data_IF_592169152062
#
_entry.id   IF_592169152062
#
_cell.length_a   1.000
_cell.length_b   1.000
_cell.length_c   1.000
_cell.angle_alpha   90.00
_cell.angle_beta   90.00
_cell.angle_gamma   90.00
#
_symmetry.space_group_name_H-M   'P 1'
#
loop_
_entity.id
_entity.type
_entity.pdbx_description
1 polymer ?
#
# COMPACT_ATOMS: atom_id res chain seq x y z
N UNK A 1 -64.64 46.84 -29.01
CA UNK A 1 -64.39 47.65 -30.13
C UNK A 1 -62.75 47.57 -30.21
N UNK A 2 -62.03 46.76 -31.25
CA UNK A 2 -60.90 46.89 -31.48
C UNK A 2 -59.59 46.74 -30.97
N UNK A 3 -58.66 45.44 -31.20
CA UNK A 3 -57.19 45.68 -31.43
C UNK A 3 -55.78 46.03 -30.50
N UNK A 4 -55.41 44.49 -30.57
CA UNK A 4 -53.69 44.56 -29.84
C UNK A 4 -53.14 45.93 -30.16
N UNK A 5 -52.07 46.53 -29.37
CA UNK A 5 -50.40 46.37 -29.35
C UNK A 5 -49.78 46.09 -28.00
N UNK A 6 -48.34 45.29 -28.17
CA UNK A 6 -47.33 46.41 -27.39
C UNK A 6 -46.27 45.13 -27.25
N UNK A 7 -44.86 44.81 -28.06
CA UNK A 7 -43.51 45.39 -28.27
C UNK A 7 -42.93 45.34 -26.98
N UNK A 8 -41.60 44.53 -26.82
CA UNK A 8 -40.15 44.30 -26.98
C UNK A 8 -39.79 44.90 -25.51
N UNK A 9 -39.15 45.01 -25.06
CA UNK A 9 -38.50 45.47 -23.69
C UNK A 9 -36.80 45.62 -24.48
N UNK A 10 -36.64 46.54 -24.19
CA UNK A 10 -35.33 46.96 -24.47
C UNK A 10 -34.42 46.58 -23.23
N UNK A 11 -32.95 46.05 -23.06
CA UNK A 11 -32.04 46.47 -21.71
C UNK A 11 -30.97 47.61 -22.46
N UNK A 12 -30.70 48.30 -21.69
CA UNK A 12 -29.29 49.38 -21.68
C UNK A 12 -27.84 49.01 -20.63
N UNK A 13 -26.92 49.64 -21.14
CA UNK A 13 -25.75 49.67 -19.87
C UNK A 13 -25.50 48.82 -19.69
N UNK A 14 -23.89 48.45 -19.35
CA UNK A 14 -22.61 49.77 -19.53
C UNK A 14 -21.26 49.84 -19.70
N UNK A 15 -20.76 49.84 -20.81
CA UNK A 15 -18.86 49.83 -21.56
C UNK A 15 -18.53 51.45 -20.41
N UNK A 16 -17.86 50.90 -19.60
CA UNK A 16 -16.58 51.94 -18.99
C UNK A 16 -15.46 51.40 -20.04
N UNK A 17 -14.71 52.44 -20.30
CA UNK A 17 -13.49 52.76 -20.89
C UNK A 17 -12.40 51.89 -20.07
N UNK A 18 -11.46 52.08 -21.60
CA UNK A 18 -10.18 51.22 -21.26
C UNK A 18 -9.23 52.17 -22.56
N UNK A 19 -7.86 53.16 -22.01
CA UNK A 19 -7.35 54.02 -23.63
C UNK A 19 -6.58 53.17 -24.29
N UNK A 20 -6.96 53.66 -25.62
CA UNK A 20 -5.88 53.71 -27.24
C UNK A 20 -4.67 54.29 -26.61
N UNK A 21 -3.46 53.36 -26.37
CA UNK A 21 -2.17 54.23 -26.23
C UNK A 21 -1.43 53.09 -27.24
N UNK A 22 -1.33 52.41 -28.91
CA UNK A 22 -0.93 52.28 -29.96
C UNK A 22 -0.98 53.10 -31.17
N UNK A 23 -0.34 54.18 -31.22
CA UNK A 23 0.47 54.53 -32.20
C UNK A 23 1.01 55.78 -32.14
N UNK A 24 2.44 55.62 -32.17
CA UNK A 24 3.29 56.63 -32.30
C UNK A 24 4.45 55.42 -32.06
N UNK A 25 5.10 55.35 -33.35
CA UNK A 25 6.96 55.11 -33.58
C UNK A 25 6.94 54.62 -34.84
N UNK A 26 6.62 55.48 -35.79
CA UNK A 26 7.23 55.22 -37.38
C UNK A 26 8.49 54.59 -37.39
N UNK A 27 8.72 53.74 -37.68
CA UNK A 27 10.26 53.31 -38.14
C UNK A 27 10.80 53.52 -39.46
N UNK A 28 11.61 54.51 -39.73
CA UNK A 28 11.93 54.63 -41.11
C UNK A 28 12.78 53.59 -41.61
N UNK A 29 12.53 53.04 -42.21
CA UNK A 29 13.55 51.62 -42.54
C UNK A 29 14.36 52.12 -43.41
N UNK A 30 15.84 51.59 -42.60
CA UNK A 30 16.74 51.55 -43.03
C UNK A 30 17.22 50.34 -43.53
N UNK A 31 17.29 49.52 -44.85
CA UNK A 31 17.33 48.27 -45.16
C UNK A 31 18.70 47.77 -45.01
N UNK A 32 19.82 48.55 -44.61
CA UNK A 32 21.01 47.42 -44.57
C UNK A 32 20.88 47.84 -42.67
N UNK A 33 20.22 48.30 -41.89
CA UNK A 33 20.80 48.26 -40.39
C UNK A 33 19.78 47.30 -39.56
N UNK A 34 18.41 47.10 -40.14
CA UNK A 34 17.08 46.07 -39.52
C UNK A 34 17.80 44.70 -39.81
N UNK A 35 18.77 44.35 -40.95
CA UNK A 35 19.39 42.82 -40.53
C UNK A 35 20.24 42.38 -39.45
N UNK A 36 21.03 43.80 -40.00
CA UNK A 36 22.12 43.60 -38.45
C UNK A 36 21.68 43.12 -37.32
N UNK A 37 20.47 44.40 -36.70
CA UNK A 37 19.94 44.45 -35.64
C UNK A 37 19.10 42.98 -35.26
N UNK A 38 18.41 42.73 -36.27
CA UNK A 38 17.69 41.22 -36.12
C UNK A 38 18.72 39.93 -35.63
N UNK A 39 19.73 39.82 -36.54
CA UNK A 39 20.63 39.17 -36.45
C UNK A 39 21.42 38.80 -34.86
N UNK A 40 21.53 40.35 -34.14
CA UNK A 40 22.00 40.48 -33.01
C UNK A 40 20.92 39.94 -31.92
N UNK A 41 20.04 40.38 -31.96
CA UNK A 41 18.81 39.78 -31.30
C UNK A 41 18.72 38.12 -31.52
N UNK A 42 18.77 37.90 -32.17
CA UNK A 42 18.65 35.71 -32.70
C UNK A 42 19.64 35.33 -31.84
N UNK A 43 21.25 35.74 -32.32
CA UNK A 43 22.15 35.74 -31.46
C UNK A 43 22.13 35.70 -29.65
N UNK A 44 21.48 36.74 -29.83
CA UNK A 44 21.15 36.89 -27.89
C UNK A 44 20.32 35.77 -27.20
N UNK A 45 19.12 35.84 -28.32
CA UNK A 45 18.03 34.88 -27.82
C UNK A 45 18.39 33.57 -27.88
N UNK A 46 19.25 33.14 -28.76
CA UNK A 46 20.13 31.56 -28.33
C UNK A 46 21.40 31.39 -27.69
N UNK A 47 22.19 32.57 -27.58
CA UNK A 47 22.83 32.61 -25.95
C UNK A 47 22.49 32.68 -25.14
N UNK A 48 20.66 33.51 -24.85
CA UNK A 48 19.81 32.71 -23.35
C UNK A 48 19.28 31.98 -23.47
N UNK A 49 19.32 30.94 -24.75
CA UNK A 49 18.72 30.24 -24.67
C UNK A 49 19.25 28.76 -23.99
N UNK A 50 20.98 28.90 -24.55
CA UNK A 50 21.92 27.93 -24.21
C UNK A 50 22.77 28.42 -22.72
N UNK A 51 22.20 29.81 -22.55
CA UNK A 51 23.05 29.63 -21.13
C UNK A 51 21.50 29.65 -19.74
N UNK A 52 20.10 29.71 -20.33
CA UNK A 52 19.17 29.10 -19.37
C UNK A 52 19.48 27.61 -19.25
N UNK A 53 19.56 26.64 -20.53
CA UNK A 53 19.95 25.51 -20.23
C UNK A 53 20.70 24.93 -19.78
N UNK A 54 21.65 25.28 -19.79
CA UNK A 54 22.90 25.56 -18.69
C UNK A 54 22.91 25.79 -17.06
N UNK A 55 22.15 26.63 -16.82
CA UNK A 55 21.36 27.46 -15.61
C UNK A 55 20.57 27.09 -14.86
N UNK A 56 19.15 26.88 -15.58
CA UNK A 56 18.31 26.08 -14.87
C UNK A 56 18.91 24.11 -14.86
N UNK A 57 19.85 23.80 -13.27
CA UNK A 57 19.85 22.52 -13.21
C UNK A 57 18.18 22.01 -13.74
N UNK A 58 18.54 21.13 -14.79
CA UNK A 58 17.32 20.69 -15.08
C UNK A 58 17.94 19.18 -13.52
N UNK A 59 16.48 19.67 -13.43
CA UNK A 59 15.92 18.28 -11.92
C UNK A 59 15.92 17.20 -12.38
N UNK A 60 17.23 16.44 -12.90
CA UNK A 60 17.28 14.97 -12.32
C UNK A 60 16.74 14.47 -11.23
N UNK A 61 15.72 14.13 -11.22
CA UNK A 61 15.08 13.77 -9.85
C UNK A 61 16.35 13.32 -9.48
N UNK A 62 17.00 13.24 -8.50
CA UNK A 62 17.76 12.43 -7.78
C UNK A 62 16.98 11.03 -7.04
N UNK A 63 17.81 9.97 -7.85
CA UNK A 63 17.07 8.54 -7.54
C UNK A 63 17.04 8.35 -6.48
N UNK A 64 15.75 8.65 -6.46
CA UNK A 64 15.23 8.42 -4.67
C UNK A 64 16.12 7.26 -4.41
N UNK A 65 17.20 6.85 -3.62
CA UNK A 65 17.78 5.52 -3.32
C UNK A 65 16.75 5.12 -1.98
N UNK A 66 15.77 4.61 -2.15
CA UNK A 66 14.85 3.53 -1.22
C UNK A 66 15.75 2.71 -0.41
N UNK A 67 15.96 2.78 0.80
CA UNK A 67 16.53 1.85 1.64
C UNK A 67 15.71 0.20 1.33
N UNK A 68 17.20 -1.38 1.38
CA UNK A 68 16.62 -1.99 0.89
C UNK A 68 14.98 -2.56 1.56
N UNK A 69 14.50 -3.19 0.45
CA UNK A 69 13.29 -3.67 1.07
C UNK A 69 13.14 -4.45 2.01
N UNK A 70 12.89 -4.72 3.35
CA UNK A 70 13.01 -5.61 4.34
C UNK A 70 11.67 -5.63 5.11
N UNK A 71 11.47 -6.91 5.40
CA UNK A 71 9.61 -7.39 6.18
C UNK A 71 10.59 -7.02 7.76
N UNK A 72 9.71 -7.38 8.85
CA UNK A 72 10.26 -7.30 9.92
C UNK A 72 11.28 -7.69 10.47
N UNK A 73 11.28 -9.06 9.65
CA UNK A 73 13.14 -9.60 10.16
C UNK A 73 14.00 -9.28 9.38
N UNK A 74 15.15 -9.92 9.17
CA UNK A 74 16.29 -9.13 8.41
C UNK A 74 16.30 -10.35 7.70
N UNK A 75 16.17 -11.84 8.67
CA UNK A 75 16.34 -13.19 7.82
C UNK A 75 14.65 -14.01 7.56
N UNK A 76 15.17 -14.30 6.23
CA UNK A 76 14.22 -15.01 5.71
C UNK A 76 13.75 -16.66 5.35
N UNK A 77 12.93 -17.02 5.16
CA UNK A 77 12.47 -18.42 5.27
C UNK A 77 11.80 -18.56 3.64
N UNK A 78 12.42 -18.75 3.12
CA UNK A 78 11.55 -19.49 1.58
C UNK A 78 10.42 -20.47 1.91
N UNK A 79 9.11 -19.63 1.74
CA UNK A 79 7.54 -20.74 1.84
C UNK A 79 7.48 -21.53 0.95
N UNK A 80 7.22 -22.55 1.24
CA UNK A 80 6.82 -23.88 0.26
C UNK A 80 5.48 -23.67 -0.94
N UNK A 81 4.63 -23.08 -0.54
CA UNK A 81 3.55 -22.56 -0.93
C UNK A 81 2.97 -21.14 -1.02
N UNK A 82 2.05 -20.76 -2.08
CA UNK A 82 1.84 -19.03 -1.65
C UNK A 82 0.62 -19.05 -0.32
N UNK A 83 0.19 -20.16 -0.21
CA UNK A 83 -0.81 -20.31 1.21
C UNK A 83 0.36 -20.21 2.48
N UNK A 84 0.38 -19.13 2.81
CA UNK A 84 1.29 -18.53 4.52
C UNK A 84 0.22 -18.55 5.38
N UNK A 85 -0.17 -19.44 6.39
CA UNK A 85 -0.96 -18.93 7.22
C UNK A 85 -0.12 -20.06 8.85
N UNK A 86 -0.07 -18.87 9.92
CA UNK A 86 0.24 -19.67 11.03
C UNK A 86 -0.25 -21.19 11.60
N UNK A 87 0.19 -22.18 11.86
CA UNK A 87 0.08 -23.09 12.96
C UNK A 87 -1.40 -23.38 13.69
N UNK A 88 -2.41 -23.46 13.53
CA UNK A 88 -3.45 -22.99 14.28
C UNK A 88 -3.43 -23.81 15.42
N UNK A 89 -3.28 -25.27 15.43
CA UNK A 89 -3.00 -26.17 16.68
C UNK A 89 -1.88 -25.65 17.89
N UNK A 90 -0.92 -24.46 17.49
CA UNK A 90 -0.37 -23.69 18.45
C UNK A 90 -1.15 -22.84 19.45
N UNK A 91 -2.58 -22.10 18.80
CA UNK A 91 -3.21 -21.37 19.38
C UNK A 91 -3.76 -21.13 20.84
N UNK A 92 -3.88 -22.65 21.52
CA UNK A 92 -4.81 -22.74 22.96
C UNK A 92 -3.17 -22.45 23.43
N UNK A 93 -1.58 -23.07 22.88
CA UNK A 93 -0.80 -22.90 23.87
C UNK A 93 0.01 -21.56 23.91
N UNK A 94 -0.35 -20.73 23.08
CA UNK A 94 0.03 -19.35 22.57
C UNK A 94 -0.93 -18.78 23.72
N UNK A 95 -2.24 -18.33 23.79
CA UNK A 95 -2.90 -18.35 24.81
C UNK A 95 -2.17 -18.71 26.19
N UNK A 96 -2.02 -19.68 26.82
CA UNK A 96 -1.61 -19.71 28.07
C UNK A 96 -0.25 -19.33 28.38
N UNK A 97 0.34 -19.53 27.43
CA UNK A 97 1.74 -18.39 27.25
C UNK A 97 1.80 -17.33 27.38
N UNK A 98 1.11 -16.19 26.69
CA UNK A 98 0.99 -14.96 26.78
C UNK A 98 1.50 -14.11 26.12
N UNK A 99 1.31 -13.24 25.19
CA UNK A 99 1.83 -12.82 24.25
C UNK A 99 3.69 -11.88 25.20
N UNK A 100 3.58 -11.74 26.21
CA UNK A 100 4.43 -11.08 27.09
C UNK A 100 5.84 -12.18 26.86
N UNK A 101 5.50 -13.19 27.18
CA UNK A 101 7.14 -14.31 27.01
C UNK A 101 7.42 -14.30 25.47
N UNK A 102 6.42 -14.37 24.46
CA UNK A 102 6.92 -15.00 23.16
C UNK A 102 8.34 -13.58 23.07
N UNK A 103 8.27 -12.28 23.79
CA UNK A 103 8.99 -11.43 23.14
C UNK A 103 9.84 -10.83 24.40
N UNK A 104 11.27 -10.62 23.91
CA UNK A 104 12.23 -10.03 25.23
C UNK A 104 11.39 -8.51 25.68
N UNK A 105 11.49 -8.55 27.44
CA UNK A 105 10.96 -7.06 27.45
C UNK A 105 11.81 -6.01 27.80
N UNK A 106 11.67 -5.06 27.67
CA UNK A 106 12.88 -3.58 28.28
C UNK A 106 12.21 -2.83 28.85
N UNK A 107 12.35 -3.11 30.11
CA UNK A 107 11.99 -1.63 31.21
C UNK A 107 12.46 -0.57 30.94
N UNK A 108 11.70 0.27 30.55
CA UNK A 108 11.63 2.29 30.08
C UNK A 108 12.09 3.15 31.64
N UNK A 109 12.52 4.01 31.25
CA UNK A 109 12.38 4.61 31.98
C UNK A 109 11.70 5.57 33.01
N UNK A 110 10.43 5.44 32.74
CA UNK A 110 8.88 5.45 33.19
C UNK A 110 8.70 3.82 34.13
N UNK A 111 9.99 2.61 34.23
CA UNK A 111 9.32 1.89 34.78
C UNK A 111 8.16 0.98 34.12
N UNK A 112 8.00 1.74 33.04
CA UNK A 112 6.74 0.92 31.90
C UNK A 112 7.68 -0.57 30.96
N UNK A 113 7.19 -1.52 31.19
CA UNK A 113 7.76 -2.53 30.26
C UNK A 113 7.36 -2.70 28.75
N UNK A 114 8.11 -2.92 28.02
CA UNK A 114 8.06 -2.99 26.68
C UNK A 114 9.02 -4.07 26.13
N UNK A 115 8.05 -4.47 24.77
CA UNK A 115 8.08 -5.46 24.21
C UNK A 115 9.10 -5.21 23.09
N UNK A 116 10.33 -6.11 23.03
CA UNK A 116 11.32 -5.39 21.69
C UNK A 116 11.15 -6.70 20.86
N UNK A 117 11.19 -6.12 19.64
CA UNK A 117 11.54 -7.33 18.00
C UNK A 117 12.85 -7.70 18.38
N UNK A 118 13.58 -8.77 17.70
CA UNK A 118 14.71 -8.97 17.78
C UNK A 118 14.82 -9.38 16.07
N UNK A 119 15.27 -8.36 15.16
CA UNK A 119 14.94 -8.61 13.85
C UNK A 119 16.11 -9.70 13.49
N UNK A 120 17.41 -10.01 13.79
CA UNK A 120 18.19 -10.70 13.12
C UNK A 120 18.12 -11.72 14.23
N UNK A 121 17.02 -12.08 14.78
CA UNK A 121 17.24 -13.79 14.91
C UNK A 121 16.98 -14.58 14.48
N UNK A 122 17.76 -15.10 14.21
CA UNK A 122 17.88 -16.52 13.33
C UNK A 122 16.48 -17.47 13.21
N UNK A 123 16.13 -18.32 12.35
CA UNK A 123 15.45 -19.33 12.64
C UNK A 123 15.43 -20.66 13.04
N UNK A 124 14.81 -21.66 13.72
CA UNK A 124 15.47 -22.50 14.55
C UNK A 124 15.44 -23.52 13.20
N UNK A 125 16.49 -23.94 12.87
CA UNK A 125 16.74 -25.67 12.17
C UNK A 125 16.27 -26.70 12.12
N UNK A 126 15.93 -27.38 11.43
CA UNK A 126 15.22 -28.79 11.33
C UNK A 126 15.60 -29.47 12.43
N UNK A 127 17.41 -29.81 12.57
CA UNK A 127 17.83 -30.43 13.43
C UNK A 127 17.66 -30.05 14.88
N UNK A 128 17.54 -28.28 15.05
CA UNK A 128 17.15 -28.21 16.49
C UNK A 128 15.37 -28.03 17.11
N UNK A 129 14.78 -28.32 15.87
CA UNK A 129 13.86 -28.45 16.34
C UNK A 129 13.16 -30.07 16.60
N UNK A 130 13.81 -30.97 15.56
CA UNK A 130 13.85 -32.57 16.01
C UNK A 130 14.54 -33.02 17.69
N UNK A 131 15.48 -31.90 18.18
CA UNK A 131 16.13 -32.10 19.02
C UNK A 131 14.96 -31.42 20.70
N UNK A 132 14.66 -30.65 19.88
CA UNK A 132 13.84 -29.89 21.38
C UNK A 132 12.69 -30.75 21.37
N UNK A 133 12.42 -30.92 22.90
CA UNK A 133 11.88 -32.23 23.57
C UNK A 133 10.45 -30.78 23.95
N UNK A 134 10.94 -29.85 24.17
CA UNK A 134 9.72 -28.44 25.21
C UNK A 134 8.78 -27.56 23.79
N UNK A 135 8.07 -28.39 24.50
CA UNK A 135 6.86 -27.73 23.58
C UNK A 135 6.15 -25.80 23.21
N UNK A 136 6.54 -25.50 24.62
CA UNK A 136 6.61 -23.87 24.81
C UNK A 136 7.39 -23.41 23.70
N UNK A 137 8.74 -23.67 23.62
CA UNK A 137 10.13 -23.64 23.20
C UNK A 137 9.34 -23.78 21.19
N UNK A 138 9.05 -25.09 21.12
CA UNK A 138 8.89 -24.85 19.81
C UNK A 138 7.50 -24.10 19.19
N UNK A 139 6.65 -24.02 20.15
CA UNK A 139 5.36 -22.86 19.81
C UNK A 139 5.91 -21.55 19.75
N UNK A 140 7.05 -21.14 20.30
CA UNK A 140 7.31 -19.73 20.47
C UNK A 140 8.10 -19.54 19.04
N UNK A 141 9.13 -20.00 19.15
CA UNK A 141 9.68 -20.64 17.82
C UNK A 141 8.99 -20.48 16.26
N UNK A 142 8.02 -21.17 16.01
CA UNK A 142 6.85 -21.78 15.60
C UNK A 142 6.08 -20.18 14.95
N UNK A 143 5.95 -19.44 16.28
CA UNK A 143 5.19 -17.74 16.44
C UNK A 143 6.09 -16.97 15.64
N UNK A 144 7.64 -16.88 16.20
CA UNK A 144 8.45 -16.07 15.32
C UNK A 144 9.07 -16.40 14.26
N UNK A 145 9.13 -17.58 13.77
CA UNK A 145 9.69 -18.02 12.53
C UNK A 145 8.01 -17.78 11.58
N UNK A 146 6.94 -17.84 11.70
CA UNK A 146 5.80 -17.93 10.97
C UNK A 146 6.11 -16.24 10.24
N UNK A 147 6.54 -14.98 11.06
CA UNK A 147 6.84 -13.86 10.21
C UNK A 147 8.15 -14.15 9.40
N UNK A 148 8.95 -14.42 8.91
CA UNK A 148 10.08 -14.60 8.24
C UNK A 148 9.49 -15.29 6.75
N UNK A 149 8.93 -16.10 6.70
CA UNK A 149 8.21 -16.62 5.37
C UNK A 149 7.65 -15.35 4.37
N UNK A 150 8.85 -15.94 2.90
CA UNK A 150 8.49 -15.46 1.79
C UNK A 150 8.71 -16.20 0.50
N UNK A 151 7.59 -16.18 -0.67
CA UNK A 151 7.12 -16.90 -1.13
C UNK A 151 7.83 -16.31 -2.42
N UNK A 152 8.65 -17.03 -2.84
CA UNK A 152 9.72 -16.41 -4.21
C UNK A 152 9.53 -17.54 -5.35
N UNK A 153 8.15 -17.81 -6.05
CA UNK A 153 8.68 -19.09 -6.86
C UNK A 153 8.01 -18.40 -8.48
N UNK A 154 8.90 -18.95 -9.69
CA UNK A 154 8.55 -17.78 -10.51
C UNK A 154 7.81 -18.30 -11.67
N UNK A 155 7.19 -19.65 -11.04
CA UNK A 155 6.53 -20.45 -12.01
C UNK A 155 4.76 -20.40 -11.60
N UNK A 156 4.81 -20.22 -10.46
CA UNK A 156 3.12 -20.14 -9.75
C UNK A 156 3.12 -19.03 -8.64
N UNK A 157 2.62 -17.61 -9.41
CA UNK A 157 2.99 -16.31 -8.82
C UNK A 157 1.27 -15.83 -8.77
N UNK A 158 1.09 -15.71 -7.71
CA UNK A 158 -0.75 -15.18 -7.06
C UNK A 158 -0.33 -13.93 -7.37
N UNK A 159 -1.29 -13.42 -8.54
CA UNK A 159 -1.56 -11.78 -8.68
C UNK A 159 -2.46 -11.25 -7.77
N UNK A 160 -3.18 -12.20 -6.69
CA UNK A 160 -4.02 -11.78 -5.78
C UNK A 160 -3.83 -12.20 -4.76
N UNK A 161 -3.15 -11.58 -3.44
CA UNK A 161 -3.37 -12.07 -1.92
C UNK A 161 -4.24 -11.57 -1.20
N UNK A 162 -4.72 -12.54 -0.21
CA UNK A 162 -5.53 -12.94 0.64
C UNK A 162 -5.04 -12.64 1.79
N UNK A 163 -5.20 -11.20 2.21
CA UNK A 163 -4.83 -11.12 3.73
C UNK A 163 -5.53 -10.81 4.81
N UNK A 164 -5.04 -11.21 6.08
CA UNK A 164 -6.17 -11.36 7.21
C UNK A 164 -5.11 -11.52 8.58
N UNK A 165 -5.40 -10.85 9.07
CA UNK A 165 -4.59 -10.57 11.14
C UNK A 165 -5.53 -11.42 11.65
N UNK A 166 -5.27 -12.24 12.84
CA UNK A 166 -5.86 -12.74 13.62
C UNK A 166 -5.46 -12.74 14.72
N UNK A 167 -6.34 -12.49 16.07
CA UNK A 167 -6.33 -12.12 17.07
C UNK A 167 -6.14 -13.71 18.25
N UNK A 168 -5.12 -14.82 18.24
CA UNK A 168 -5.36 -16.01 19.02
C UNK A 168 -5.72 -15.53 20.20
N UNK A 169 -5.72 -14.42 20.90
CA UNK A 169 -5.96 -14.12 22.22
C UNK A 169 -7.59 -13.88 22.93
N UNK A 170 -8.19 -13.59 21.53
CA UNK A 170 -9.59 -12.82 21.73
C UNK A 170 -10.21 -14.09 20.48
N UNK A 171 -10.13 -15.04 20.08
CA UNK A 171 -10.54 -16.17 19.25
C UNK A 171 -10.46 -17.30 19.98
N UNK A 172 -11.01 -17.95 20.04
CA UNK A 172 -11.36 -19.62 20.14
C UNK A 172 -10.50 -20.39 18.83
N UNK A 173 -9.91 -21.73 19.02
CA UNK A 173 -9.47 -22.10 18.17
C UNK A 173 -10.33 -22.85 17.02
N UNK A 174 -11.96 -22.88 17.27
CA UNK A 174 -12.61 -23.56 16.18
C UNK A 174 -12.68 -22.21 15.59
N UNK A 175 -12.66 -21.10 16.01
CA UNK A 175 -12.80 -19.73 15.15
C UNK A 175 -11.93 -19.33 14.44
N UNK A 176 -10.87 -19.93 14.99
CA UNK A 176 -9.80 -19.35 13.92
C UNK A 176 -9.40 -20.71 13.34
N UNK A 177 -10.38 -21.78 12.97
CA UNK A 177 -9.87 -22.59 12.16
C UNK A 177 -11.04 -22.66 10.82
N UNK A 178 -12.01 -21.98 11.25
CA UNK A 178 -12.99 -21.40 10.37
C UNK A 178 -12.55 -20.34 9.25
N UNK A 179 -11.40 -19.10 10.19
CA UNK A 179 -11.59 -18.27 9.58
C UNK A 179 -10.38 -18.09 8.30
N UNK A 180 -9.66 -19.40 9.01
CA UNK A 180 -8.18 -19.92 8.15
C UNK A 180 -8.84 -20.41 6.62
N UNK A 181 -9.88 -21.77 6.96
CA UNK A 181 -10.36 -22.39 5.89
C UNK A 181 -11.33 -21.93 5.05
N UNK A 182 -11.93 -20.29 5.46
CA UNK A 182 -12.89 -19.68 4.61
C UNK A 182 -11.58 -18.75 3.55
N UNK A 183 -10.39 -18.09 3.79
CA UNK A 183 -9.68 -18.05 2.92
C UNK A 183 -8.78 -19.00 2.19
N UNK A 184 -8.25 -19.70 2.80
CA UNK A 184 -7.76 -20.51 1.95
C UNK A 184 -8.44 -21.35 0.34
N UNK A 185 -9.83 -22.02 0.96
CA UNK A 185 -10.86 -22.48 -0.16
C UNK A 185 -11.14 -21.38 -1.25
N UNK A 186 -10.90 -20.14 -0.49
CA UNK A 186 -11.28 -18.93 -1.55
C UNK A 186 -10.43 -19.11 -2.74
N UNK A 187 -9.10 -18.71 -1.86
CA UNK A 187 -7.71 -18.61 -2.44
C UNK A 187 -7.33 -19.71 -3.31
N UNK A 188 -7.57 -20.92 -3.00
CA UNK A 188 -7.16 -22.21 -3.97
C UNK A 188 -7.98 -22.06 -5.19
N UNK A 189 -9.78 -21.89 -5.02
CA UNK A 189 -10.50 -22.16 -6.20
C UNK A 189 -9.95 -20.90 -7.27
N UNK A 190 -9.60 -20.02 -6.39
CA UNK A 190 -8.82 -18.56 -7.90
C UNK A 190 -7.90 -18.52 -8.01
N UNK A 191 -7.06 -19.51 -7.60
CA UNK A 191 -5.45 -19.17 -8.02
C UNK A 191 -4.80 -18.25 -7.26
N UNK A 192 -5.45 -18.14 -5.66
CA UNK A 192 -4.53 -16.97 -5.52
C UNK A 192 -3.90 -17.20 -3.95
N UNK A 193 -3.18 -16.13 -3.24
CA UNK A 193 -1.83 -16.34 -2.25
C UNK A 193 -2.77 -16.28 -0.87
N UNK A 194 -2.40 -16.88 0.18
CA UNK A 194 -3.00 -16.69 1.00
C UNK A 194 -1.68 -16.00 2.45
N UNK A 195 -2.06 -14.67 2.89
CA UNK A 195 -1.21 -14.27 4.15
C UNK A 195 -2.01 -13.86 5.64
N UNK A 196 -2.00 -15.07 6.52
CA UNK A 196 -2.68 -14.77 7.72
C UNK A 196 -1.69 -14.64 8.66
N UNK A 197 -1.41 -13.76 9.08
CA UNK A 197 -0.51 -13.22 10.97
C UNK A 197 -1.27 -13.31 11.70
N UNK A 198 -0.55 -13.86 12.77
CA UNK A 198 -0.91 -13.37 14.29
C UNK A 198 -1.10 -11.65 14.24
N UNK A 199 -1.77 -11.09 14.81
CA UNK A 199 -1.57 -9.93 15.12
C UNK A 199 -0.93 -9.26 16.18
N UNK A 200 -0.57 -10.20 17.38
CA UNK A 200 0.77 -9.77 18.32
C UNK A 200 1.30 -10.07 17.81
N UNK A 201 1.97 -10.65 16.68
CA UNK A 201 3.41 -10.22 15.76
C UNK A 201 4.07 -8.43 15.90
N UNK A 202 2.84 -7.69 15.61
CA UNK A 202 3.17 -6.61 15.76
C UNK A 202 3.22 -5.93 16.47
N UNK A 203 2.88 -5.91 17.93
CA UNK A 203 2.93 -5.27 19.06
C UNK A 203 4.59 -4.64 19.05
N UNK A 204 5.05 -5.33 19.19
CA UNK A 204 6.88 -4.72 19.27
C UNK A 204 6.88 -3.50 18.73
N UNK A 205 6.17 -3.80 17.01
CA UNK A 205 6.48 -2.80 16.38
C UNK A 205 5.62 -1.00 16.71
N UNK A 206 4.95 -1.37 17.60
CA UNK A 206 3.68 -0.32 17.88
C UNK A 206 4.55 0.41 19.05
N UNK A 207 4.10 2.19 18.76
CA UNK A 207 3.87 3.15 19.91
C UNK A 207 3.12 2.29 21.44
N UNK A 208 2.24 2.51 21.25
CA UNK A 208 0.79 1.54 22.30
C UNK A 208 0.90 0.44 21.75
N UNK A 209 1.18 -0.67 22.76
CA UNK A 209 1.02 -1.76 22.63
C UNK A 209 0.55 -2.65 23.17
N UNK A 210 -1.04 -1.78 23.19
CA UNK A 210 -2.22 -2.07 23.78
C UNK A 210 -2.97 -2.97 21.90
N UNK A 211 -3.29 -3.65 22.05
CA UNK A 211 -4.19 -4.54 20.67
C UNK A 211 -5.52 -3.58 20.63
N UNK A 212 -6.08 -3.67 21.55
CA UNK A 212 -7.75 -3.32 21.35
C UNK A 212 -7.92 -1.43 21.04
N UNK A 213 -6.47 -0.84 21.07
CA UNK A 213 -6.84 0.68 20.90
C UNK A 213 -5.59 0.66 19.69
N UNK A 214 -4.67 -0.16 19.15
CA UNK A 214 -3.62 -0.20 17.95
C UNK A 214 -4.22 -1.04 16.56
N UNK A 215 -5.65 -1.48 17.05
CA UNK A 215 -5.74 -2.59 15.85
C UNK A 215 -5.58 -1.79 14.07
N UNK A 216 -6.30 -0.66 14.11
CA UNK A 216 -6.17 0.22 12.80
C UNK A 216 -4.84 0.33 12.51
N UNK A 217 -3.92 0.46 13.20
CA UNK A 217 -2.53 0.87 13.34
C UNK A 217 -1.58 -0.25 12.42
N UNK A 218 -1.73 -1.55 12.69
CA UNK A 218 -1.20 -2.78 12.40
C UNK A 218 -1.92 -2.88 11.15
N UNK A 219 -3.24 -3.11 10.53
CA UNK A 219 -3.54 -3.23 9.18
C UNK A 219 -2.13 -2.64 8.06
N UNK A 220 -1.89 -1.29 8.51
CA UNK A 220 -0.63 -1.18 7.20
C UNK A 220 0.78 -2.03 7.19
N UNK A 221 1.04 -2.47 8.83
CA UNK A 221 2.32 -3.42 8.97
C UNK A 221 2.18 -4.76 8.11
N UNK A 222 0.76 -4.81 8.05
CA UNK A 222 0.67 -6.37 7.99
C UNK A 222 0.31 -6.36 6.55
N UNK A 223 -0.04 -4.90 5.48
CA UNK A 223 0.15 -5.34 4.48
C UNK A 223 1.33 -4.72 3.76
N UNK A 224 2.33 -3.88 4.56
CA UNK A 224 3.74 -4.04 4.20
C UNK A 224 4.39 -5.23 4.21
N UNK A 225 4.20 -6.39 5.56
CA UNK A 225 4.72 -7.39 5.69
C UNK A 225 3.91 -8.89 3.92
N UNK A 226 2.74 -8.40 3.92
CA UNK A 226 2.31 -8.94 2.80
C UNK A 226 3.31 -8.56 1.23
N UNK A 227 3.42 -7.59 1.06
CA UNK A 227 4.05 -7.09 -0.10
C UNK A 227 5.44 -7.34 -0.55
N UNK A 228 5.67 -7.63 0.85
CA UNK A 228 7.34 -7.98 1.14
C UNK A 228 7.11 -9.46 0.66
N UNK A 229 6.41 -10.27 1.60
CA UNK A 229 6.47 -12.32 1.43
C UNK A 229 5.99 -12.54 -0.01
N UNK A 230 5.45 -11.39 -0.67
CA UNK A 230 4.66 -11.92 -2.15
C UNK A 230 5.08 -10.81 -3.04
N UNK A 231 6.09 -10.19 -3.65
CA UNK A 231 6.78 -9.04 -4.07
C UNK A 231 6.04 -8.83 -5.46
N UNK A 232 5.98 -10.09 -6.10
CA UNK A 232 5.43 -10.03 -8.09
C UNK A 232 3.63 -10.05 -7.42
N UNK A 233 2.71 -9.88 -6.40
CA UNK A 233 1.45 -9.41 -6.50
C UNK A 233 0.71 -8.23 -6.90
N UNK A 234 -0.03 -8.25 -7.61
CA UNK A 234 -0.67 -6.67 -8.14
C UNK A 234 -1.38 -6.29 -7.03
N UNK A 235 -2.08 -7.24 -6.84
CA UNK A 235 -3.27 -6.86 -5.39
C UNK A 235 -3.06 -7.65 -4.73
N UNK A 236 -3.34 -6.35 -3.33
CA UNK A 236 -3.57 -6.95 -1.99
C UNK A 236 -4.86 -6.72 -1.47
N UNK A 237 -5.98 -8.28 -1.01
CA UNK A 237 -7.18 -7.86 -0.41
C UNK A 237 -6.94 -8.17 1.02
N UNK A 238 -7.08 -7.36 1.94
CA UNK A 238 -7.35 -7.73 3.39
C UNK A 238 -8.51 -7.77 3.38
N UNK A 239 -8.69 -8.74 4.54
CA UNK A 239 -10.31 -9.44 4.95
C UNK A 239 -10.01 -9.45 6.54
N UNK A 240 -10.87 -8.51 7.19
CA UNK A 240 -10.56 -8.95 8.41
C UNK A 240 -10.92 -9.86 9.14
N UNK A 241 -10.43 -10.39 10.31
CA UNK A 241 -11.15 -11.83 11.47
C UNK A 241 -12.15 -12.39 11.51
N UNK A 242 -13.24 -10.85 11.51
CA UNK A 242 -14.56 -11.00 11.68
C UNK A 242 -15.55 -10.76 10.16
N UNK A 243 -15.00 -10.20 9.19
CA UNK A 243 -15.47 -10.75 7.80
C UNK A 243 -15.42 -12.41 7.29
N UNK A 244 -16.25 -12.74 6.10
CA UNK A 244 -17.08 -14.05 5.63
C UNK A 244 -16.86 -13.85 4.71
N UNK A 245 -16.14 -14.57 3.94
CA UNK A 245 -15.86 -14.76 1.77
C UNK A 245 -17.13 -15.84 2.07
N UNK A 246 -18.44 -14.92 1.65
CA UNK A 246 -19.61 -15.74 1.57
C UNK A 246 -19.72 -17.16 -0.11
N UNK A 247 -19.77 -15.98 -1.05
CA UNK A 247 -19.59 -16.50 -1.94
C UNK A 247 -18.32 -16.68 -2.89
N UNK A 248 -17.97 -18.00 -2.56
CA UNK A 248 -16.38 -17.87 -2.83
C UNK A 248 -16.60 -18.59 -4.62
N UNK A 249 -17.56 -18.63 -5.23
CA UNK A 249 -17.02 -18.81 -6.39
C UNK A 249 -16.94 -17.43 -7.43
N UNK A 250 -17.57 -16.39 -6.40
CA UNK A 250 -17.19 -14.82 -7.23
C UNK A 250 -15.36 -14.51 -7.31
N UNK A 251 -15.26 -14.38 -8.74
CA UNK A 251 -13.64 -13.89 -8.70
C UNK A 251 -13.17 -12.28 -8.63
N UNK A 252 -12.45 -12.21 -7.72
CA UNK A 252 -11.62 -10.18 -7.28
C UNK A 252 -11.64 -9.58 -8.69
N UNK A 253 -10.67 -10.80 -9.66
CA UNK A 253 -10.11 -10.43 -11.10
C UNK A 253 -11.28 -9.96 -11.71
N UNK A 254 -12.43 -10.96 -11.85
CA UNK A 254 -13.41 -10.72 -12.71
C UNK A 254 -14.37 -9.59 -12.43
N UNK A 255 -14.72 -9.49 -11.65
CA UNK A 255 -15.83 -8.69 -10.97
C UNK A 255 -15.13 -7.15 -10.66
N UNK A 256 -14.32 -6.94 -9.79
CA UNK A 256 -13.91 -5.60 -9.24
C UNK A 256 -12.62 -4.82 -9.75
N UNK A 257 -11.56 -5.96 -10.33
CA UNK A 257 -10.36 -5.70 -10.73
C UNK A 257 -10.52 -5.32 -12.50
N UNK A 258 -11.01 -5.51 -13.36
CA UNK A 258 -11.05 -5.02 -14.46
C UNK A 258 -11.65 -3.57 -14.63
N UNK A 259 -10.69 -3.03 -14.78
CA UNK A 259 -11.03 -1.59 -14.60
C UNK A 259 -12.48 -1.06 -15.83
N UNK A 260 -13.00 -2.00 -16.92
CA UNK A 260 -14.11 -2.16 -17.87
C UNK A 260 -15.27 -2.41 -17.11
N UNK A 261 -15.31 -3.25 -15.91
CA UNK A 261 -16.25 -3.69 -15.47
C UNK A 261 -16.56 -3.12 -14.14
N UNK A 262 -15.60 -2.19 -13.55
CA UNK A 262 -15.56 -1.42 -12.56
C UNK A 262 -16.68 -0.05 -13.02
N UNK A 263 -16.48 0.54 -14.31
CA UNK A 263 -17.02 1.58 -15.40
C UNK A 263 -18.47 0.81 -15.30
N UNK A 264 -18.56 -0.39 -15.42
CA UNK A 264 -19.76 -0.67 -16.00
C UNK A 264 -20.80 -0.68 -14.43
N UNK A 265 -20.30 -1.17 -13.74
CA UNK A 265 -20.84 -1.51 -12.62
C UNK A 265 -21.20 -0.33 -11.78
N UNK A 266 -19.71 1.29 -12.13
CA UNK A 266 -20.59 2.64 -11.41
C UNK A 266 -21.68 3.14 -12.58
N UNK A 267 -21.44 2.92 -13.35
CA UNK A 267 -22.72 3.81 -14.67
C UNK A 267 -23.92 2.77 -14.38
N UNK A 268 -23.92 1.82 -13.92
CA UNK A 268 -25.46 1.07 -13.42
C UNK A 268 -26.04 1.49 -12.49
N UNK A 269 -24.79 2.04 -11.22
CA UNK A 269 -25.44 2.75 -9.92
C UNK A 269 -25.94 3.65 -10.21
N UNK A 270 -25.69 4.64 -11.00
CA UNK A 270 -26.22 6.41 -11.01
C UNK A 270 -27.62 6.27 -12.14
N UNK A 271 -27.92 5.18 -12.82
CA UNK A 271 -29.35 4.91 -13.47
C UNK A 271 -30.48 4.71 -12.75
N UNK A 272 -29.88 3.97 -11.36
CA UNK A 272 -31.04 4.13 -10.47
C UNK A 272 -31.54 5.10 -9.04
#
# INVERSE_FOLDING_TARGET
MAIKPRTKGKSYSSRSAGPQWFNIFGFRQSKYGTCKFLSIITTFVCILYVFSSRFYPISHSAGVSYPPSHGLYIHEIPASSRLIFPRIEHAPLLKEVTVRSLYTTRTELDGSKRLVLKPEENAMTDEEKKKTTDQILLVKHSFLDHGKLVYRRNNDVPEVVVVTLIDFENYDSETVIQIVQNRVDYAQKHQYGVYIRWIQEFLPALENQNLAESYDFIKPLMIRAAMHAFPTAKYIHFVDQDALLMNLDLSLQKYLLDPRILDLALLKTFLL
#
